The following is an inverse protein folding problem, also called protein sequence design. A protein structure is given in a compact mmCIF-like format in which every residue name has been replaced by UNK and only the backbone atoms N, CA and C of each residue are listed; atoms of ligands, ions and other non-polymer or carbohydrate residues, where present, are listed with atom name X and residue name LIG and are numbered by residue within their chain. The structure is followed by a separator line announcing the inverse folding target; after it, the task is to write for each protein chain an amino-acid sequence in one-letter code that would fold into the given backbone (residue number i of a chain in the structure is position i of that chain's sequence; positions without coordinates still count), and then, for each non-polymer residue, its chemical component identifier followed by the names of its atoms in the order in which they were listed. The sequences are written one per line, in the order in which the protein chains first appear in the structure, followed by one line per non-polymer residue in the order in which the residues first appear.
data_IF_291716359849
#
_entry.id   IF_291716359849
#
_cell.length_a   1.000
_cell.length_b   1.000
_cell.length_c   1.000
_cell.angle_alpha   90.00
_cell.angle_beta   90.00
_cell.angle_gamma   90.00
#
_symmetry.space_group_name_H-M   'P 1'
#
loop_
_entity.id
_entity.type
_entity.pdbx_description
1 polymer ?
#
# COMPACT_ATOMS: atom_id res chain seq x y z
N UNK A 1 -4.04 -5.30 -25.31
CA UNK A 1 -3.61 -4.55 -23.84
C UNK A 1 -4.12 -5.04 -22.68
N UNK A 2 -3.87 -6.08 -22.37
CA UNK A 2 -5.20 -7.03 -21.14
C UNK A 2 -4.83 -6.01 -19.84
N UNK A 3 -6.04 -5.25 -19.21
CA UNK A 3 -5.74 -4.69 -17.98
C UNK A 3 -6.02 -6.03 -17.39
N UNK A 4 -5.59 -6.38 -16.01
CA UNK A 4 -6.04 -8.09 -15.61
C UNK A 4 -6.86 -7.67 -14.78
N UNK A 5 -8.09 -8.28 -14.99
CA UNK A 5 -9.53 -8.44 -14.77
C UNK A 5 -8.98 -8.19 -13.28
N UNK A 6 -9.39 -6.70 -12.96
CA UNK A 6 -9.63 -6.69 -11.14
C UNK A 6 -10.69 -7.18 -10.96
N UNK A 7 -10.66 -8.52 -10.51
CA UNK A 7 -10.85 -9.48 -9.88
C UNK A 7 -12.14 -8.92 -8.64
N UNK A 8 -12.90 -9.35 -8.46
CA UNK A 8 -14.56 -8.41 -8.46
C UNK A 8 -14.11 -7.92 -6.51
N UNK A 9 -14.14 -6.90 -6.43
CA UNK A 9 -13.82 -5.71 -5.42
C UNK A 9 -14.52 -6.94 -3.90
N UNK A 10 -13.69 -7.66 -3.25
CA UNK A 10 -14.30 -8.19 -2.15
C UNK A 10 -13.88 -7.23 -0.91
N UNK A 11 -15.45 -7.24 -0.60
CA UNK A 11 -15.13 -6.33 0.77
C UNK A 11 -15.48 -7.40 1.93
N UNK A 12 -14.82 -7.04 2.99
CA UNK A 12 -14.96 -7.78 4.47
C UNK A 12 -15.47 -6.94 5.60
N UNK A 13 -16.15 -7.09 6.33
CA UNK A 13 -16.49 -6.19 7.35
C UNK A 13 -15.31 -6.63 8.32
N UNK A 14 -14.95 -5.50 9.02
CA UNK A 14 -13.92 -5.90 10.11
C UNK A 14 -14.34 -4.86 11.33
N UNK A 15 -13.67 -5.06 12.98
CA UNK A 15 -14.53 -4.09 13.48
C UNK A 15 -13.17 -4.40 14.03
N UNK A 16 -12.82 -2.99 14.62
CA UNK A 16 -11.60 -2.49 15.93
C UNK A 16 -11.78 -3.24 17.02
N UNK A 17 -10.61 -3.75 17.67
CA UNK A 17 -10.68 -4.24 18.84
C UNK A 17 -10.76 -2.94 19.90
N UNK A 18 -10.38 -3.30 21.63
CA UNK A 18 -10.07 -1.99 22.13
C UNK A 18 -9.12 -1.61 22.11
N UNK A 19 -8.05 -1.44 21.31
CA UNK A 19 -6.87 -1.11 21.18
C UNK A 19 -6.57 -0.67 19.68
N UNK A 20 -7.97 -0.67 19.06
CA UNK A 20 -7.79 0.08 17.64
C UNK A 20 -7.53 -0.44 16.66
N UNK A 21 -6.77 -1.62 16.98
CA UNK A 21 -6.63 -3.22 15.77
C UNK A 21 -7.53 -3.86 14.72
N UNK A 22 -7.76 -4.05 13.77
CA UNK A 22 -8.19 -4.83 12.44
C UNK A 22 -8.11 -6.09 13.22
N UNK A 23 -8.72 -7.12 13.09
CA UNK A 23 -8.58 -8.57 13.09
C UNK A 23 -8.84 -8.80 11.76
N UNK A 24 -7.62 -8.78 10.79
CA UNK A 24 -8.28 -9.17 9.23
C UNK A 24 -8.50 -10.97 8.96
N UNK A 25 -9.78 -11.10 8.05
CA UNK A 25 -9.83 -12.43 8.27
C UNK A 25 -8.92 -13.04 7.15
N UNK A 26 -9.08 -14.39 7.47
CA UNK A 26 -7.94 -15.47 6.86
C UNK A 26 -8.19 -15.63 5.53
N UNK A 27 -9.49 -15.42 4.88
CA UNK A 27 -9.73 -15.67 3.48
C UNK A 27 -9.31 -14.05 2.99
N UNK A 28 -9.10 -13.11 3.76
CA UNK A 28 -8.90 -11.67 2.99
C UNK A 28 -7.55 -11.56 3.19
N UNK A 29 -7.12 -12.58 4.16
CA UNK A 29 -5.15 -12.22 4.03
C UNK A 29 -4.63 -12.95 2.89
N UNK A 30 -5.44 -14.40 2.64
CA UNK A 30 -5.32 -14.73 1.66
C UNK A 30 -5.09 -14.57 0.05
N UNK A 31 -6.57 -13.84 0.06
CA UNK A 31 -7.04 -13.11 -1.33
C UNK A 31 -5.92 -11.77 -1.74
N UNK A 32 -5.41 -11.01 -0.54
CA UNK A 32 -4.22 -10.07 -1.10
C UNK A 32 -2.92 -11.10 -0.78
N UNK A 33 -2.86 -12.46 -0.87
CA UNK A 33 -1.62 -13.08 -1.19
C UNK A 33 -0.60 -12.85 0.02
N UNK A 34 -0.88 -12.50 1.69
CA UNK A 34 -0.30 -12.65 2.67
C UNK A 34 0.19 -13.68 3.00
N UNK A 35 1.69 -13.62 3.94
CA UNK A 35 1.38 -15.29 4.46
C UNK A 35 1.74 -14.75 6.11
N UNK A 36 1.96 -15.86 6.90
CA UNK A 36 1.84 -15.50 8.35
C UNK A 36 3.57 -15.22 8.83
N UNK A 37 3.37 -13.96 9.49
CA UNK A 37 4.97 -13.95 9.67
C UNK A 37 5.78 -13.13 8.74
N UNK A 38 4.73 -12.54 7.48
CA UNK A 38 5.07 -11.31 6.86
C UNK A 38 5.38 -10.07 7.12
N UNK A 39 6.19 -9.24 7.05
CA UNK A 39 6.54 -7.60 7.36
C UNK A 39 5.37 -7.07 6.14
N UNK A 40 4.02 -5.98 6.79
CA UNK A 40 3.51 -5.33 5.85
C UNK A 40 4.19 -3.98 6.31
N UNK A 41 3.72 -2.99 4.89
CA UNK A 41 3.74 -1.82 5.20
C UNK A 41 2.23 -1.47 5.09
N UNK A 42 1.95 -0.74 5.97
CA UNK A 42 0.68 0.10 6.03
C UNK A 42 0.85 2.04 5.44
N UNK A 43 0.02 2.04 4.50
CA UNK A 43 -0.12 3.86 4.21
C UNK A 43 -1.25 3.89 4.21
N UNK A 44 -1.68 6.10 4.71
CA UNK A 44 -2.83 6.01 4.46
C UNK A 44 -2.96 6.41 3.04
N UNK A 45 -3.98 6.20 2.05
CA UNK A 45 -4.01 6.35 0.76
C UNK A 45 -4.93 8.00 0.88
N UNK A 46 -5.90 8.21 1.39
CA UNK A 46 -7.12 9.27 1.72
C UNK A 46 -7.98 8.84 2.98
N UNK A 47 -8.30 9.68 3.33
CA UNK A 47 -9.34 10.06 4.06
C UNK A 47 -10.00 8.74 4.72
N UNK A 48 -10.11 7.97 5.83
CA UNK A 48 -11.00 6.74 6.03
C UNK A 48 -10.15 5.59 5.05
N UNK A 49 -9.17 5.53 4.38
CA UNK A 49 -8.16 4.31 3.30
C UNK A 49 -6.90 4.19 3.88
N UNK A 50 -6.41 3.00 4.04
CA UNK A 50 -5.61 2.53 4.82
C UNK A 50 -5.65 1.55 3.71
N UNK A 51 -3.94 1.36 2.69
CA UNK A 51 -3.44 0.31 2.16
C UNK A 51 -2.63 -0.23 2.59
N UNK A 52 -2.70 -1.98 2.74
CA UNK A 52 -1.68 -2.60 3.41
C UNK A 52 -0.94 -3.13 2.12
N UNK A 53 0.37 -3.79 2.10
CA UNK A 53 1.38 -4.00 0.62
C UNK A 53 2.34 -4.39 1.32
N UNK A 54 3.08 -5.60 1.01
CA UNK A 54 4.24 -6.39 1.13
C UNK A 54 5.39 -5.25 0.48
N UNK A 55 6.43 -5.11 1.05
CA UNK A 55 7.79 -4.51 0.17
C UNK A 55 7.87 -4.12 -1.19
N UNK A 56 7.64 -5.76 -2.01
CA UNK A 56 7.43 -6.26 -3.06
C UNK A 56 6.50 -5.84 -3.95
N UNK A 57 5.40 -6.00 -3.39
CA UNK A 57 4.71 -5.10 -4.06
C UNK A 57 4.78 -3.52 -4.43
N UNK A 58 4.92 -2.86 -3.20
CA UNK A 58 4.96 -1.25 -3.18
C UNK A 58 6.56 -0.74 -4.05
N UNK A 59 7.39 -1.85 -3.93
CA UNK A 59 8.42 -1.50 -4.91
C UNK A 59 7.80 -1.50 -6.54
N UNK A 60 6.97 -2.73 -7.01
CA UNK A 60 6.28 -3.20 -8.42
C UNK A 60 5.29 -1.71 -8.53
N UNK A 61 4.44 -1.09 -7.61
CA UNK A 61 3.79 -0.13 -7.75
C UNK A 61 4.61 0.95 -8.18
N UNK A 62 5.82 1.40 -7.25
CA UNK A 62 6.81 2.32 -7.62
C UNK A 62 7.21 2.19 -8.68
N UNK A 63 7.80 1.52 -9.13
CA UNK A 63 8.23 0.64 -10.76
C UNK A 63 7.41 1.25 -11.96
N UNK A 64 5.81 1.07 -11.62
CA UNK A 64 4.64 1.17 -12.63
C UNK A 64 4.76 2.47 -12.45
N UNK A 65 4.45 3.11 -11.58
CA UNK A 65 4.07 4.63 -11.48
C UNK A 65 5.12 5.31 -12.41
N UNK A 66 6.54 4.95 -12.11
CA UNK A 66 7.92 5.88 -12.93
C UNK A 66 7.98 5.99 -14.51
N UNK A 67 7.29 4.22 -14.82
CA UNK A 67 7.20 3.79 -16.23
C UNK A 67 6.31 4.29 -16.94
N UNK A 68 5.46 5.14 -16.09
CA UNK A 68 4.40 6.05 -16.99
C UNK A 68 5.09 7.47 -17.44
N UNK A 69 5.52 7.54 -17.01
CA UNK A 69 6.50 9.18 -16.82
C UNK A 69 6.98 9.13 -18.03
N UNK A 70 6.84 9.90 -18.87
CA UNK A 70 7.53 10.21 -19.99
C UNK A 70 8.45 11.63 -19.66
N UNK A 71 9.75 11.53 -20.29
CA UNK A 71 10.97 11.73 -19.96
C UNK A 71 11.04 13.33 -19.58
N UNK A 72 10.06 14.55 -19.44
CA UNK A 72 10.26 15.56 -19.88
C UNK A 72 9.32 16.40 -18.74
N UNK A 73 9.54 16.00 -17.78
CA UNK A 73 9.08 16.29 -16.43
C UNK A 73 10.23 16.08 -14.82
N UNK A 74 10.75 16.85 -14.71
CA UNK A 74 11.28 16.93 -13.42
C UNK A 74 11.07 16.25 -12.14
N UNK A 75 11.59 15.25 -12.28
CA UNK A 75 11.42 13.48 -11.62
C UNK A 75 11.97 13.88 -9.98
N UNK A 76 12.68 15.46 -9.76
CA UNK A 76 12.79 15.92 -8.86
C UNK A 76 12.16 16.64 -7.96
N UNK A 77 11.20 17.62 -7.85
CA UNK A 77 10.38 18.07 -7.45
C UNK A 77 9.12 16.92 -6.98
N UNK A 78 9.02 15.73 -7.47
CA UNK A 78 7.52 15.08 -7.05
C UNK A 78 8.42 14.06 -5.79
N UNK A 79 9.68 14.10 -6.08
CA UNK A 79 10.17 13.13 -4.87
C UNK A 79 10.79 13.41 -3.79
N UNK A 80 10.44 15.35 -3.60
CA UNK A 80 11.28 16.17 -2.56
C UNK A 80 9.72 16.12 -1.50
N UNK A 81 8.66 15.45 -2.17
CA UNK A 81 7.64 16.11 -1.35
C UNK A 81 7.01 14.53 -0.77
N UNK A 82 7.82 13.69 -0.84
CA UNK A 82 7.56 12.28 -0.23
C UNK A 82 9.05 12.20 0.84
N UNK A 83 10.17 12.44 1.26
CA UNK A 83 11.20 12.66 1.33
C UNK A 83 11.72 13.12 3.28
N UNK A 84 10.18 13.66 3.80
CA UNK A 84 10.06 15.02 4.76
C UNK A 84 9.62 14.14 6.20
N UNK A 85 9.51 12.77 6.27
CA UNK A 85 8.61 11.99 6.66
C UNK A 85 9.37 10.98 8.02
N UNK A 86 10.57 10.45 7.24
CA UNK A 86 11.32 9.44 8.11
C UNK A 86 12.77 9.66 8.31
N UNK A 87 12.74 11.40 9.22
CA UNK A 87 13.81 12.02 9.84
C UNK A 87 13.56 11.79 11.37
N UNK A 88 12.15 12.13 12.02
CA UNK A 88 11.57 12.73 13.17
C UNK A 88 10.67 11.80 13.74
N UNK A 89 11.46 10.50 14.08
CA UNK A 89 11.21 9.99 15.43
C UNK A 89 11.48 8.94 15.77
N UNK A 90 12.78 8.72 16.47
CA UNK A 90 13.10 8.02 17.39
C UNK A 90 13.79 8.61 18.77
N UNK A 91 13.19 9.47 19.28
CA UNK A 91 13.69 9.58 20.64
C UNK A 91 12.88 8.98 21.75
#
# INVERSE_FOLDING_TARGET
MTIPALGALQVWKVRLDSRRRPTLPEEAMRAAGFTAGEELRVRVAEEGMLILETPAHALARARSRVAGVSKDRSIVDEFLAERHVETHREQ
#
